data_IF_073212639527
#
_entry.id   IF_073212639527
#
_cell.length_a   1.000
_cell.length_b   1.000
_cell.length_c   1.000
_cell.angle_alpha   90.00
_cell.angle_beta   90.00
_cell.angle_gamma   90.00
#
_symmetry.space_group_name_H-M   'P 1'
#
loop_
_entity.id
_entity.type
_entity.pdbx_description
1 polymer ?
#
# COMPACT_ATOMS: atom_id res chain seq x y z
N UNK A 1 -13.92 45.46 -28.03
CA UNK A 1 -14.08 43.81 -28.38
C UNK A 1 -14.95 43.23 -26.83
N UNK A 2 -15.93 42.58 -27.24
CA UNK A 2 -16.33 41.87 -26.42
C UNK A 2 -15.81 40.54 -25.89
N UNK A 3 -15.76 40.22 -24.74
CA UNK A 3 -16.02 38.93 -24.38
C UNK A 3 -16.80 38.55 -23.13
N UNK A 4 -17.77 38.37 -22.74
CA UNK A 4 -18.04 37.93 -21.54
C UNK A 4 -18.00 36.73 -21.43
N UNK A 5 -17.90 35.83 -20.21
CA UNK A 5 -18.33 34.91 -20.01
C UNK A 5 -18.14 34.22 -18.53
N UNK A 6 -19.88 34.56 -18.47
CA UNK A 6 -20.34 33.81 -17.19
C UNK A 6 -20.07 31.73 -17.04
N UNK A 7 -19.90 31.29 -16.59
CA UNK A 7 -20.26 30.14 -16.08
C UNK A 7 -20.46 29.83 -14.66
N UNK A 8 -21.94 29.22 -14.54
CA UNK A 8 -22.72 28.77 -13.29
C UNK A 8 -21.90 27.97 -12.68
N UNK A 9 -22.27 27.51 -11.60
CA UNK A 9 -22.80 26.71 -10.16
C UNK A 9 -23.49 25.05 -10.45
N UNK A 10 -22.82 24.44 -11.45
CA UNK A 10 -23.35 23.13 -11.44
C UNK A 10 -22.97 21.79 -11.29
N UNK A 11 -21.41 21.49 -10.49
CA UNK A 11 -20.82 20.39 -10.40
C UNK A 11 -20.95 20.37 -8.69
N UNK A 12 -21.92 20.76 -7.99
CA UNK A 12 -21.68 20.44 -6.68
C UNK A 12 -22.46 20.12 -6.01
N UNK A 13 -24.06 19.67 -6.89
CA UNK A 13 -25.19 19.31 -6.84
C UNK A 13 -25.45 18.00 -7.63
N UNK A 14 -24.72 17.41 -8.28
CA UNK A 14 -24.67 16.14 -8.79
C UNK A 14 -23.89 14.96 -8.17
N UNK A 15 -22.63 15.56 -7.40
CA UNK A 15 -21.35 14.79 -6.66
C UNK A 15 -22.05 14.13 -5.42
N UNK A 16 -23.19 14.91 -5.02
CA UNK A 16 -23.94 14.83 -3.41
C UNK A 16 -25.03 13.99 -3.83
N UNK A 17 -25.57 13.86 -5.19
CA UNK A 17 -26.74 12.83 -5.58
C UNK A 17 -26.24 11.31 -5.92
N UNK A 18 -25.05 11.39 -6.17
CA UNK A 18 -24.35 10.10 -6.62
C UNK A 18 -23.57 9.12 -5.49
N UNK A 19 -23.38 10.02 -4.49
CA UNK A 19 -22.84 9.83 -3.28
C UNK A 19 -24.03 9.09 -2.47
N UNK A 20 -25.28 9.76 -2.32
CA UNK A 20 -26.25 9.16 -1.54
C UNK A 20 -26.98 7.88 -2.41
N UNK A 21 -27.05 8.25 -3.58
CA UNK A 21 -27.53 6.19 -4.35
C UNK A 21 -26.22 5.32 -4.27
N UNK A 22 -25.28 5.88 -3.74
CA UNK A 22 -24.04 4.66 -3.65
C UNK A 22 -24.43 3.80 -2.39
N UNK A 23 -24.76 5.11 -0.65
CA UNK A 23 -24.37 4.69 -0.28
C UNK A 23 -26.16 4.26 0.63
N UNK A 24 -27.18 4.62 -0.44
CA UNK A 24 -28.16 4.09 0.29
C UNK A 24 -28.51 2.42 -0.74
N UNK A 25 -27.82 2.54 -1.96
CA UNK A 25 -27.73 1.27 -2.32
C UNK A 25 -26.79 0.13 -1.52
N UNK A 26 -25.71 0.37 -0.71
CA UNK A 26 -24.68 -0.32 0.18
C UNK A 26 -25.85 -0.42 1.80
N UNK A 27 -26.54 0.75 2.00
CA UNK A 27 -27.74 0.26 3.05
C UNK A 27 -28.97 -0.72 3.06
N UNK A 28 -29.16 -0.89 1.70
CA UNK A 28 -30.20 -1.74 1.09
C UNK A 28 -29.48 -3.48 0.66
N UNK A 29 -28.03 -3.15 0.75
CA UNK A 29 -27.40 -4.52 0.59
C UNK A 29 -27.06 -4.86 1.94
N UNK A 30 -26.44 -4.37 2.80
CA UNK A 30 -26.46 -4.74 4.45
C UNK A 30 -27.70 -5.06 5.11
N UNK A 31 -28.53 -5.44 4.30
CA UNK A 31 -30.43 -5.53 5.11
C UNK A 31 -30.90 -7.14 4.50
N UNK A 32 -30.12 -7.42 3.68
CA UNK A 32 -30.12 -8.83 3.33
C UNK A 32 -29.23 -10.23 3.59
N UNK A 33 -29.72 -10.72 5.32
CA UNK A 33 -29.17 -11.39 5.94
C UNK A 33 -28.87 -12.59 5.33
N UNK A 34 -30.28 -13.46 4.83
CA UNK A 34 -30.87 -14.53 4.19
C UNK A 34 -30.68 -14.55 2.84
N UNK A 35 -30.19 -15.98 2.87
CA UNK A 35 -30.04 -16.17 0.74
C UNK A 35 -31.17 -17.00 0.30
N UNK A 36 -32.47 -16.84 1.13
CA UNK A 36 -34.05 -16.87 0.78
C UNK A 36 -34.14 -15.63 0.24
N UNK A 37 -34.02 -14.22 0.72
CA UNK A 37 -34.56 -13.51 0.36
C UNK A 37 -34.11 -12.92 -1.04
N UNK A 38 -32.98 -13.18 -1.52
CA UNK A 38 -32.48 -12.85 -2.66
C UNK A 38 -33.21 -13.76 -3.98
N UNK A 39 -33.73 -15.07 -4.01
CA UNK A 39 -34.05 -15.80 -4.79
C UNK A 39 -35.48 -14.75 -4.72
N UNK A 40 -36.13 -14.60 -3.92
CA UNK A 40 -37.52 -14.01 -4.13
C UNK A 40 -37.67 -12.49 -4.67
N UNK A 41 -36.25 -11.68 -4.90
CA UNK A 41 -36.24 -10.58 -5.48
C UNK A 41 -35.78 -11.21 -7.10
N UNK A 42 -35.46 -12.33 -7.03
CA UNK A 42 -35.11 -12.22 -8.38
C UNK A 42 -36.16 -13.43 -9.29
N UNK A 43 -36.93 -13.62 -8.68
CA UNK A 43 -38.57 -14.34 -9.52
C UNK A 43 -39.07 -13.37 -9.36
N UNK A 44 -39.50 -11.80 -9.55
CA UNK A 44 -40.04 -10.72 -9.92
C UNK A 44 -39.40 -9.40 -11.30
N UNK A 45 -38.23 -10.03 -11.48
CA UNK A 45 -37.23 -9.82 -12.76
C UNK A 45 -37.70 -10.61 -13.88
N UNK A 46 -38.92 -10.57 -14.12
CA UNK A 46 -39.68 -10.98 -15.57
C UNK A 46 -38.86 -9.65 -17.10
N UNK A 47 -38.39 -8.91 -16.86
CA UNK A 47 -37.72 -7.82 -17.46
C UNK A 47 -36.17 -7.74 -17.33
N UNK A 48 -35.42 -9.09 -17.89
CA UNK A 48 -33.84 -8.77 -17.97
C UNK A 48 -33.63 -8.17 -19.32
N UNK A 49 -34.38 -7.62 -20.08
CA UNK A 49 -33.91 -6.84 -21.20
C UNK A 49 -33.94 -5.33 -20.76
N UNK A 50 -34.40 -4.62 -19.48
CA UNK A 50 -34.95 -3.29 -19.22
C UNK A 50 -33.53 -3.00 -18.48
N UNK A 51 -33.25 -4.17 -17.61
CA UNK A 51 -31.80 -3.95 -16.65
C UNK A 51 -30.87 -3.82 -17.56
N UNK A 52 -30.47 -4.54 -18.93
CA UNK A 52 -30.01 -4.43 -19.81
C UNK A 52 -29.40 -3.34 -20.64
N UNK A 53 -30.74 -2.53 -21.10
CA UNK A 53 -30.94 -1.25 -21.44
C UNK A 53 -30.52 -0.31 -20.23
N UNK A 54 -30.58 -0.26 -19.26
CA UNK A 54 -30.33 0.90 -18.17
C UNK A 54 -29.09 0.77 -17.99
N UNK A 55 -28.54 0.14 -18.06
CA UNK A 55 -26.98 -0.33 -18.21
C UNK A 55 -26.17 0.33 -19.28
N UNK A 56 -27.07 -0.20 -20.29
CA UNK A 56 -26.24 0.44 -21.68
C UNK A 56 -26.55 1.93 -22.02
N UNK A 57 -27.63 2.87 -21.40
CA UNK A 57 -27.51 4.15 -21.66
C UNK A 57 -27.25 4.53 -20.15
N UNK A 58 -26.82 3.69 -18.96
CA UNK A 58 -25.65 4.44 -17.95
C UNK A 58 -24.05 4.22 -18.43
N UNK A 59 -23.93 4.02 -19.50
CA UNK A 59 -21.93 4.02 -19.95
C UNK A 59 -21.58 5.18 -19.90
N UNK A 60 -21.33 5.61 -18.81
CA UNK A 60 -20.64 6.49 -18.58
C UNK A 60 -19.87 7.23 -19.39
N UNK A 61 -20.32 8.57 -19.39
CA UNK A 61 -19.60 9.58 -20.15
C UNK A 61 -18.01 9.16 -19.25
N UNK A 62 -16.90 8.35 -20.14
CA UNK A 62 -15.83 8.30 -19.52
C UNK A 62 -15.22 9.14 -18.74
N UNK A 63 -15.14 8.95 -17.56
CA UNK A 63 -14.89 10.03 -16.59
C UNK A 63 -13.43 9.77 -16.82
N UNK A 64 -12.33 10.47 -17.42
CA UNK A 64 -11.08 10.69 -17.52
C UNK A 64 -10.83 10.74 -15.85
N UNK A 65 -9.79 9.14 -15.98
CA UNK A 65 -9.06 9.31 -14.70
C UNK A 65 -9.15 10.80 -13.86
N UNK A 66 -9.11 10.78 -12.88
CA UNK A 66 -8.57 12.36 -12.32
C UNK A 66 -7.28 12.18 -12.30
N UNK A 67 -6.28 12.73 -13.53
CA UNK A 67 -4.96 12.96 -13.54
C UNK A 67 -4.33 13.95 -12.76
N UNK A 68 -4.34 12.98 -11.69
CA UNK A 68 -3.72 13.20 -9.95
C UNK A 68 -2.39 14.19 -10.88
N UNK A 69 -1.97 15.32 -10.87
CA UNK A 69 -0.78 15.76 -11.19
C UNK A 69 0.46 15.35 -11.14
N UNK A 70 0.81 14.84 -12.48
CA UNK A 70 1.60 13.24 -12.38
C UNK A 70 3.24 13.58 -11.63
N UNK A 71 3.54 15.50 -11.37
CA UNK A 71 4.56 15.51 -10.78
C UNK A 71 4.39 15.38 -9.23
N UNK A 72 3.10 15.01 -8.53
CA UNK A 72 2.88 14.73 -7.40
C UNK A 72 3.32 13.48 -7.10
N UNK A 73 3.55 12.14 -8.10
CA UNK A 73 3.85 11.38 -7.53
C UNK A 73 5.30 10.90 -8.26
N UNK A 74 6.07 12.00 -8.64
CA UNK A 74 7.61 11.82 -8.78
C UNK A 74 8.44 12.03 -7.91
N UNK A 75 9.02 10.49 -7.10
CA UNK A 75 9.85 10.82 -6.12
C UNK A 75 11.24 11.36 -6.42
N UNK A 76 11.56 12.39 -6.00
CA UNK A 76 12.16 13.80 -5.93
C UNK A 76 13.35 13.02 -4.80
N UNK A 77 14.41 12.87 -4.41
CA UNK A 77 15.12 12.73 -3.37
C UNK A 77 15.85 13.63 -2.90
N UNK A 78 16.09 14.82 -3.61
CA UNK A 78 16.85 15.72 -2.93
C UNK A 78 15.72 16.83 -2.45
N UNK A 79 14.81 16.35 -2.26
CA UNK A 79 13.83 16.66 -1.19
C UNK A 79 13.93 16.67 -0.04
N UNK A 80 14.50 15.09 0.69
CA UNK A 80 15.07 14.36 1.20
C UNK A 80 15.99 15.35 2.27
N UNK A 81 15.61 15.34 3.69
CA UNK A 81 16.97 15.85 4.67
C UNK A 81 16.08 15.78 6.18
N UNK A 82 16.95 14.56 6.87
CA UNK A 82 16.79 14.29 8.16
C UNK A 82 16.88 15.40 9.22
N UNK A 83 15.52 15.77 10.12
CA UNK A 83 15.27 16.85 10.77
C UNK A 83 16.01 16.59 12.18
N UNK A 84 15.99 17.88 12.97
CA UNK A 84 17.04 17.80 14.18
C UNK A 84 16.37 17.08 14.47
N UNK A 85 16.56 15.68 15.64
CA UNK A 85 16.06 15.18 16.68
C UNK A 85 15.23 13.71 15.96
N UNK A 86 14.94 13.94 14.89
CA UNK A 86 14.27 12.69 13.73
C UNK A 86 15.48 11.49 13.88
N UNK A 87 14.71 10.23 14.03
CA UNK A 87 15.39 8.84 14.36
C UNK A 87 15.81 8.69 12.60
N UNK A 88 16.85 8.07 12.25
CA UNK A 88 17.41 7.67 11.21
C UNK A 88 17.04 6.38 10.67
N UNK A 89 16.36 5.91 11.30
CA UNK A 89 14.84 4.57 11.00
C UNK A 89 13.81 5.31 10.22
N UNK A 90 13.09 5.94 11.61
CA UNK A 90 11.81 6.40 10.91
C UNK A 90 11.50 7.77 9.73
N UNK A 91 12.73 8.28 9.79
CA UNK A 91 13.20 9.12 8.44
C UNK A 91 13.25 8.12 7.08
N UNK A 92 14.11 7.05 7.04
CA UNK A 92 14.02 6.00 6.18
C UNK A 92 12.61 5.36 6.07
N UNK A 93 11.75 5.08 6.53
CA UNK A 93 10.51 4.74 6.57
C UNK A 93 9.94 5.85 5.44
N UNK A 94 9.99 6.34 6.41
CA UNK A 94 9.12 8.08 5.55
C UNK A 94 9.79 7.60 4.15
N UNK A 95 11.07 7.82 3.60
CA UNK A 95 11.56 7.70 2.45
C UNK A 95 10.81 6.66 1.49
N UNK A 96 10.77 5.74 2.31
CA UNK A 96 10.60 4.13 1.88
C UNK A 96 9.01 4.18 1.10
N UNK A 97 8.36 4.76 2.32
CA UNK A 97 6.40 5.08 1.73
C UNK A 97 6.35 5.57 0.55
N UNK A 98 6.76 6.94 0.18
CA UNK A 98 6.87 7.62 -0.69
C UNK A 98 7.64 7.17 -1.88
N UNK A 99 8.89 6.40 -1.71
CA UNK A 99 9.02 5.72 -2.86
C UNK A 99 7.98 4.98 -3.17
N UNK A 100 7.50 3.59 -2.82
CA UNK A 100 6.01 2.88 -2.79
C UNK A 100 5.10 3.96 -3.13
N UNK A 101 4.56 4.69 -3.04
CA UNK A 101 3.73 5.83 -3.11
C UNK A 101 4.05 6.21 -4.55
N UNK A 102 4.91 6.69 -5.19
CA UNK A 102 5.68 6.61 -6.29
C UNK A 102 5.45 5.90 -7.32
N UNK A 103 5.35 4.30 -6.52
CA UNK A 103 5.06 3.30 -8.14
C UNK A 103 3.73 2.84 -7.96
N UNK A 104 2.79 3.68 -7.13
CA UNK A 104 1.32 3.58 -7.07
C UNK A 104 0.65 2.76 -6.04
N UNK A 105 1.72 2.80 -5.06
CA UNK A 105 1.04 1.91 -3.99
C UNK A 105 0.25 3.35 -3.00
N UNK A 106 -1.30 2.67 -2.18
CA UNK A 106 -1.80 3.57 -1.99
C UNK A 106 -2.34 3.13 -0.08
N UNK A 107 -2.06 1.83 0.30
CA UNK A 107 -2.53 1.17 1.45
C UNK A 107 -1.31 0.52 2.07
N UNK A 108 -0.74 1.36 3.31
CA UNK A 108 0.32 1.22 3.79
C UNK A 108 -0.42 0.37 5.20
N UNK A 109 0.76 -0.36 5.79
CA UNK A 109 0.48 -1.47 7.07
C UNK A 109 1.77 -0.97 7.65
N UNK A 110 1.99 -0.69 8.85
CA UNK A 110 3.56 -0.95 9.28
C UNK A 110 2.73 -1.64 10.63
N UNK A 111 3.61 -2.85 10.83
CA UNK A 111 3.69 -4.13 11.78
C UNK A 111 4.63 -3.89 13.15
N UNK A 112 5.15 -3.04 13.38
CA UNK A 112 5.71 -3.58 14.87
C UNK A 112 5.59 -3.49 16.34
N UNK A 113 6.54 -4.10 16.89
CA UNK A 113 6.17 -4.37 18.70
C UNK A 113 6.87 -3.21 19.28
N UNK A 114 7.04 -2.95 20.68
CA UNK A 114 7.58 -2.08 21.33
C UNK A 114 8.74 -2.40 21.51
N UNK A 115 9.85 -3.56 20.73
CA UNK A 115 11.07 -3.97 20.64
C UNK A 115 11.61 -2.89 19.72
N UNK A 116 10.68 -2.97 18.42
CA UNK A 116 11.50 -2.31 17.14
C UNK A 116 11.05 -4.01 16.04
N UNK A 117 10.83 -5.04 16.69
CA UNK A 117 10.72 -6.36 15.60
C UNK A 117 9.38 -5.91 14.81
N UNK A 118 9.48 -6.14 13.77
CA UNK A 118 8.14 -6.60 12.70
C UNK A 118 8.07 -6.38 11.20
N UNK A 119 7.47 -6.12 10.46
CA UNK A 119 7.73 -5.56 9.13
C UNK A 119 7.13 -4.05 9.09
N UNK A 120 8.60 -3.64 8.48
CA UNK A 120 8.23 -1.72 8.65
C UNK A 120 7.66 -1.49 7.61
N UNK A 121 7.28 -1.45 6.55
CA UNK A 121 6.34 -1.50 5.12
C UNK A 121 5.69 -2.78 4.78
N UNK A 122 4.05 -2.82 5.48
CA UNK A 122 3.49 -3.09 4.03
C UNK A 122 2.47 -2.19 3.38
N UNK A 123 2.69 -2.48 1.63
CA UNK A 123 2.33 -1.65 1.01
C UNK A 123 1.50 -2.19 -0.21
N UNK A 124 0.10 -1.64 -0.52
CA UNK A 124 -0.76 -2.77 -1.50
C UNK A 124 -1.61 -1.54 -2.65
N UNK A 125 -1.61 -1.78 -3.58
CA UNK A 125 -1.83 -1.28 -4.92
C UNK A 125 -3.16 -1.36 -4.71
N UNK A 126 -3.71 -0.63 -4.86
CA UNK A 126 -5.63 -0.67 -4.56
C UNK A 126 -6.27 -1.40 -5.90
N UNK A 127 -5.57 -0.71 -6.89
CA UNK A 127 -6.17 -0.85 -8.24
C UNK A 127 -5.74 -2.09 -8.96
N UNK A 128 -4.43 -3.05 -8.53
CA UNK A 128 -3.84 -3.76 -8.97
C UNK A 128 -4.19 -5.19 -8.17
N UNK A 129 -4.13 -4.93 -7.06
CA UNK A 129 -4.16 -5.90 -5.63
C UNK A 129 -2.52 -6.08 -5.62
N UNK A 130 -1.35 -5.63 -6.09
CA UNK A 130 -0.16 -6.16 -6.03
C UNK A 130 0.29 -4.91 -4.46
N UNK A 131 1.07 -6.14 -3.98
CA UNK A 131 1.71 -6.21 -2.91
C UNK A 131 3.15 -5.92 -2.53
N UNK A 132 3.38 -5.50 -1.65
CA UNK A 132 5.08 -5.66 -1.26
C UNK A 132 4.62 -5.71 0.41
N UNK A 133 6.04 -6.20 1.05
CA UNK A 133 6.11 -6.43 2.30
C UNK A 133 7.91 -5.99 1.89
N UNK A 134 7.98 -4.78 3.05
CA UNK A 134 9.38 -4.00 2.79
C UNK A 134 10.60 -4.45 4.05
N UNK A 135 10.95 -4.66 3.77
CA UNK A 135 12.15 -4.41 5.17
C UNK A 135 13.31 -2.86 4.68
N UNK A 136 13.58 -2.02 5.75
CA UNK A 136 14.26 -0.67 5.31
C UNK A 136 15.35 -1.35 6.37
N UNK A 137 16.94 -0.26 5.56
CA UNK A 137 17.58 -0.08 5.81
C UNK A 137 18.23 1.13 5.98
N UNK A 138 18.64 1.72 6.90
CA UNK A 138 18.86 4.02 6.57
C UNK A 138 20.33 3.16 7.30
N UNK A 139 21.57 3.99 6.38
CA UNK A 139 22.96 4.15 6.79
C UNK A 139 23.17 5.62 6.67
N UNK A 140 23.87 6.33 7.44
CA UNK A 140 24.56 7.43 7.51
C UNK A 140 26.25 7.10 7.11
N UNK A 141 26.63 5.81 6.60
CA UNK A 141 27.51 5.31 7.03
C UNK A 141 28.71 5.52 5.52
N UNK A 142 29.38 6.76 5.66
CA UNK A 142 30.03 6.72 4.27
C UNK A 142 31.05 5.58 3.37
N UNK A 143 31.78 4.33 4.15
CA UNK A 143 31.65 3.10 2.91
C UNK A 143 31.09 2.23 2.60
N UNK A 144 29.44 2.53 2.90
CA UNK A 144 28.78 2.02 2.35
C UNK A 144 28.53 2.71 0.86
N UNK A 145 28.71 4.17 0.48
CA UNK A 145 28.32 4.96 -0.42
C UNK A 145 29.34 5.24 -1.38
N UNK A 146 29.92 4.61 -2.23
CA UNK A 146 31.28 5.30 -3.00
C UNK A 146 30.72 5.73 -4.45
N UNK A 147 30.28 7.40 -4.16
CA UNK A 147 30.05 7.97 -5.25
C UNK A 147 28.82 7.45 -6.30
N UNK A 148 27.74 7.16 -5.68
CA UNK A 148 26.70 6.65 -6.61
C UNK A 148 26.81 4.56 -6.65
N UNK A 149 27.86 4.34 -6.22
CA UNK A 149 27.95 2.63 -6.08
C UNK A 149 27.75 2.61 -4.59
N UNK A 150 26.56 1.71 -4.55
CA UNK A 150 26.38 1.59 -3.04
C UNK A 150 26.59 0.53 -2.60
N UNK A 151 27.05 0.02 -1.34
CA UNK A 151 26.75 -1.41 -0.55
C UNK A 151 26.15 -1.91 -0.05
N UNK A 152 25.40 -3.04 -0.04
CA UNK A 152 24.46 -3.43 0.83
C UNK A 152 24.14 -3.52 1.95
N UNK A 153 23.43 -2.89 2.77
CA UNK A 153 23.16 -3.13 4.25
C UNK A 153 22.58 -4.10 4.64
N UNK A 154 23.41 -5.16 5.68
CA UNK A 154 23.31 -6.16 6.23
C UNK A 154 21.43 -5.76 6.90
N UNK A 155 21.16 -7.42 6.30
CA UNK A 155 19.66 -7.75 7.26
C UNK A 155 19.97 -8.61 8.43
N UNK A 156 19.01 -8.18 9.36
CA UNK A 156 19.42 -8.76 10.72
C UNK A 156 19.59 -10.57 10.22
N UNK A 157 20.00 -11.01 11.54
CA UNK A 157 20.32 -12.95 11.31
C UNK A 157 18.59 -13.31 11.23
N UNK A 158 17.85 -13.34 11.58
CA UNK A 158 16.42 -13.91 11.44
C UNK A 158 16.17 -13.15 10.20
N UNK A 159 16.15 -12.49 9.74
CA UNK A 159 15.46 -12.57 8.57
C UNK A 159 16.56 -12.89 7.27
N UNK A 160 18.04 -13.05 7.16
CA UNK A 160 18.64 -13.67 6.45
C UNK A 160 18.43 -15.22 6.47
N UNK A 161 18.30 -15.88 8.22
CA UNK A 161 17.85 -16.99 7.82
C UNK A 161 16.99 -17.79 7.28
N UNK A 162 15.78 -17.30 7.84
CA UNK A 162 14.46 -17.25 7.33
C UNK A 162 14.14 -17.17 5.73
N UNK A 163 14.94 -15.99 5.58
CA UNK A 163 14.54 -15.53 4.21
C UNK A 163 13.39 -14.50 4.23
N UNK A 164 12.95 -13.54 3.43
CA UNK A 164 11.81 -11.91 3.88
C UNK A 164 10.19 -12.80 3.60
N UNK A 165 10.21 -13.74 2.80
CA UNK A 165 8.74 -14.00 2.53
C UNK A 165 8.25 -14.65 4.02
N UNK A 166 9.21 -15.60 4.66
CA UNK A 166 8.94 -16.42 6.22
C UNK A 166 9.04 -15.40 7.35
N UNK A 167 9.88 -14.51 7.22
CA UNK A 167 10.41 -13.66 8.01
C UNK A 167 8.71 -12.71 8.37
N UNK A 168 8.35 -11.80 7.08
CA UNK A 168 7.48 -11.15 7.21
C UNK A 168 5.70 -11.79 7.42
N UNK A 169 5.78 -12.96 6.97
CA UNK A 169 4.46 -13.74 7.56
C UNK A 169 4.32 -13.67 8.75
N UNK A 170 5.47 -14.96 9.26
CA UNK A 170 5.79 -15.05 10.90
C UNK A 170 5.43 -13.70 11.63
N UNK A 171 6.15 -12.40 11.64
CA UNK A 171 6.28 -11.76 12.21
C UNK A 171 4.36 -11.10 12.13
N UNK A 172 3.94 -10.99 10.69
CA UNK A 172 2.48 -10.46 10.67
C UNK A 172 1.51 -11.91 11.64
N UNK A 173 1.87 -12.81 11.35
CA UNK A 173 0.76 -13.76 12.27
C UNK A 173 0.93 -13.46 13.88
N UNK A 174 2.48 -13.38 14.44
CA UNK A 174 2.52 -12.98 15.14
C UNK A 174 1.65 -12.11 16.10
N UNK A 175 2.16 -10.96 15.20
CA UNK A 175 1.39 -9.55 15.38
C UNK A 175 -0.26 -9.48 15.54
N UNK A 176 -0.76 -10.22 14.80
CA UNK A 176 -2.13 -10.64 14.59
C UNK A 176 -2.83 -11.65 15.86
N UNK A 177 -1.98 -12.74 16.74
CA UNK A 177 -1.87 -12.97 17.58
C UNK A 177 -1.78 -11.96 19.16
N UNK A 178 -0.97 -11.07 18.95
CA UNK A 178 -0.80 -10.48 20.08
C UNK A 178 0.55 -11.20 21.17
N UNK A 179 1.17 -11.52 20.20
CA UNK A 179 1.98 -12.61 20.97
C UNK A 179 3.31 -11.57 20.82
N UNK A 180 5.12 -12.34 21.33
CA UNK A 180 5.92 -11.65 21.03
C UNK A 180 6.29 -9.99 21.40
N UNK A 181 5.17 -9.61 21.99
CA UNK A 181 5.13 -7.90 22.48
C UNK A 181 4.47 -6.99 21.93
N UNK A 182 3.60 -7.80 20.83
CA UNK A 182 2.78 -7.18 20.12
C UNK A 182 1.24 -6.76 21.13
N UNK A 183 2.08 -5.98 22.08
CA UNK A 183 0.53 -5.54 23.27
C UNK A 183 -0.59 -4.22 22.96
N UNK A 184 0.23 -3.15 22.05
CA UNK A 184 -0.90 -2.23 21.98
C UNK A 184 -1.94 -2.30 20.98
N UNK A 185 -2.44 -3.14 20.64
CA UNK A 185 -3.84 -3.35 19.50
C UNK A 185 -3.56 -2.78 18.64
N UNK A 186 -2.83 -1.53 18.44
CA UNK A 186 -2.83 -1.16 16.71
C UNK A 186 -1.70 -2.35 15.75
N UNK A 187 -0.85 -2.95 16.28
CA UNK A 187 0.51 -3.32 15.48
C UNK A 187 -0.58 -5.05 15.12
N UNK A 188 -1.30 -4.91 16.28
CA UNK A 188 -2.54 -6.38 15.51
C UNK A 188 -3.55 -6.19 14.64
N UNK A 189 -3.95 -5.54 14.81
CA UNK A 189 -4.98 -4.28 13.64
C UNK A 189 -4.61 -4.26 12.66
N UNK A 190 -3.08 -3.60 12.03
CA UNK A 190 -2.31 -3.07 11.41
C UNK A 190 -2.22 -4.91 10.62
N UNK A 191 -1.44 -5.86 11.63
CA UNK A 191 -1.09 -7.12 11.19
C UNK A 191 -2.33 -8.15 10.10
N UNK A 192 -3.79 -7.75 11.23
CA UNK A 192 -4.72 -8.26 10.73
C UNK A 192 -4.93 -7.93 8.81
N UNK A 193 -5.16 -6.73 9.32
CA UNK A 193 -5.58 -5.73 8.00
C UNK A 193 -4.60 -6.51 6.76
N UNK A 194 -3.26 -6.16 7.02
CA UNK A 194 -2.58 -6.87 6.39
C UNK A 194 -2.53 -8.61 5.71
N UNK A 195 -2.96 -9.14 6.53
CA UNK A 195 -3.35 -10.38 6.48
C UNK A 195 -4.43 -10.86 5.19
N UNK A 196 -5.65 -10.13 5.53
CA UNK A 196 -6.58 -9.73 5.14
C UNK A 196 -6.58 -10.28 3.43
N UNK A 197 -5.28 -8.62 3.18
CA UNK A 197 -4.83 -8.02 2.02
C UNK A 197 -4.17 -9.11 1.26
N UNK A 198 -3.44 -9.75 2.24
CA UNK A 198 -2.99 -10.50 1.66
C UNK A 198 -3.68 -11.91 0.92
N UNK A 199 -5.07 -12.43 1.45
CA UNK A 199 -5.84 -13.20 1.40
C UNK A 199 -6.09 -12.75 -0.05
N UNK A 200 -6.96 -11.19 0.09
CA UNK A 200 -6.95 -11.11 -1.12
C UNK A 200 -6.27 -11.55 -2.29
N UNK A 201 -5.20 -10.74 -2.21
CA UNK A 201 -4.09 -10.64 -3.61
C UNK A 201 -3.91 -11.94 -3.57
N UNK A 202 -3.81 -13.60 -2.98
CA UNK A 202 -3.51 -14.25 -3.34
C UNK A 202 -4.84 -15.16 -4.25
N UNK A 203 -6.11 -14.82 -3.54
CA UNK A 203 -7.31 -15.14 -4.13
C UNK A 203 -7.55 -14.33 -5.85
N UNK A 204 -7.30 -13.26 -6.14
CA UNK A 204 -6.99 -12.47 -6.85
C UNK A 204 -6.02 -12.46 -8.26
N UNK A 205 -5.01 -13.87 -7.47
CA UNK A 205 -4.11 -13.97 -8.27
C UNK A 205 -2.82 -12.73 -8.64
N UNK A 206 -2.71 -11.48 -8.07
CA UNK A 206 -2.32 -9.97 -8.06
C UNK A 206 -0.73 -10.93 -7.18
N UNK A 207 0.40 -9.80 -7.27
CA UNK A 207 1.58 -10.47 -7.14
C UNK A 207 1.52 -10.15 -5.60
N UNK A 208 2.62 -10.73 -5.49
CA UNK A 208 3.12 -10.63 -3.55
C UNK A 208 5.01 -10.15 -3.71
N UNK A 209 5.21 -9.24 -3.85
CA UNK A 209 7.11 -9.42 -3.27
C UNK A 209 7.04 -9.28 -1.91
N UNK A 210 8.30 -9.79 -1.74
CA UNK A 210 9.19 -9.25 -0.65
C UNK A 210 10.63 -8.67 -0.79
N UNK A 211 10.74 -7.63 -0.22
CA UNK A 211 11.83 -6.73 -0.92
C UNK A 211 12.63 -6.04 0.33
N UNK A 212 14.07 -5.38 -0.03
CA UNK A 212 14.52 -4.83 1.11
C UNK A 212 14.62 -3.32 0.07
N UNK A 213 14.71 -2.36 1.16
CA UNK A 213 15.21 -1.00 0.45
C UNK A 213 16.07 -0.37 1.44
N UNK A 214 17.38 -0.24 0.70
CA UNK A 214 18.84 0.42 1.74
C UNK A 214 18.58 1.87 1.43
N UNK A 215 18.50 2.60 1.86
CA UNK A 215 18.34 4.06 1.87
C UNK A 215 19.76 5.08 2.31
N UNK A 216 20.33 5.70 1.68
CA UNK A 216 21.77 6.34 1.72
C UNK A 216 21.84 7.94 2.29
N UNK A 217 22.05 8.31 3.63
CA UNK A 217 22.42 9.69 4.00
C UNK A 217 23.70 10.00 3.86
N UNK A 218 23.66 11.03 3.71
CA UNK A 218 24.76 12.18 4.11
C UNK A 218 25.39 12.60 5.72
N UNK A 219 26.07 12.82 5.92
CA UNK A 219 26.99 13.15 7.31
C UNK A 219 25.88 14.08 7.79
N UNK A 220 25.29 15.00 6.83
CA UNK A 220 24.45 16.41 6.66
C UNK A 220 22.85 16.22 6.87
N UNK A 221 22.47 14.79 6.97
CA UNK A 221 21.48 14.17 7.11
C UNK A 221 20.46 14.46 5.35
N UNK A 222 21.21 14.44 4.57
CA UNK A 222 20.31 14.13 3.62
C UNK A 222 20.57 13.10 2.49
N UNK A 223 19.49 12.47 2.12
CA UNK A 223 19.01 11.67 0.98
C UNK A 223 20.86 11.89 -0.25
N UNK A 224 21.17 10.48 -0.33
CA UNK A 224 22.16 11.03 -1.17
C UNK A 224 21.48 10.24 -2.93
N UNK A 225 20.65 9.44 -2.71
CA UNK A 225 20.32 9.22 -4.34
C UNK A 225 18.82 8.45 -4.34
N UNK A 226 18.39 7.77 -4.68
CA UNK A 226 17.23 7.17 -5.08
C UNK A 226 17.30 5.38 -4.17
N UNK A 227 16.09 5.44 -3.36
CA UNK A 227 16.10 4.33 -2.63
C UNK A 227 16.76 2.79 -3.82
N UNK A 228 17.62 1.76 -2.86
CA UNK A 228 18.05 0.69 -3.43
C UNK A 228 17.00 -0.23 -3.30
N UNK A 229 16.17 -1.10 -4.20
CA UNK A 229 15.30 -2.28 -4.02
C UNK A 229 16.53 -3.56 -4.18
N UNK A 230 16.11 -4.48 -3.61
CA UNK A 230 16.87 -5.69 -3.51
C UNK A 230 16.01 -7.00 -3.31
N UNK A 231 16.34 -8.52 -3.22
CA UNK A 231 15.14 -9.36 -2.76
C UNK A 231 15.94 -9.58 -1.32
N UNK A 232 14.81 -9.81 -0.72
CA UNK A 232 15.39 -10.47 0.62
C UNK A 232 15.34 -11.94 0.94
N UNK A 233 16.72 -12.31 0.05
CA UNK A 233 16.54 -13.68 -0.14
C UNK A 233 17.08 -14.57 1.14
N UNK A 234 16.90 -15.88 1.54
CA UNK A 234 17.63 -16.98 2.39
C UNK A 234 19.40 -16.81 2.32
N UNK A 235 19.90 -16.98 2.92
CA UNK A 235 21.15 -17.03 2.88
C UNK A 235 21.39 -18.73 3.08
N UNK A 236 21.32 -19.36 1.93
CA UNK A 236 21.62 -20.63 1.62
C UNK A 236 23.24 -20.75 1.40
N UNK A 237 23.83 -20.86 2.64
CA UNK A 237 25.35 -21.56 2.27
C UNK A 237 24.87 -22.98 1.92
N UNK A 238 25.38 -23.28 1.00
CA UNK A 238 25.26 -25.08 0.34
C UNK A 238 23.71 -25.50 0.32
N UNK A 239 23.33 -25.63 -0.61
CA UNK A 239 22.52 -27.23 -1.46
C UNK A 239 23.13 -27.67 -2.70
N UNK A 240 23.92 -27.51 -3.00
CA UNK A 240 24.80 -28.63 -3.92
C UNK A 240 25.00 -29.73 -3.17
N UNK A 241 23.57 -30.73 -3.53
CA UNK A 241 23.54 -32.08 -3.54
C UNK A 241 22.19 -32.45 -3.51
#
# INVERSE_FOLDING_TARGET
>A
MLFESFYLPLHWTAVKAADKVVVDAAKALDKLDDAADIAKAADKLDDAADAAKALDKAMVPKLEPPVKNIDEFLFDYKKYRLREGEKLGDFGETIAKDYYRSLGYDEFYAVQNKSGNGVDIVARNSQTGDMVKAEVKTTQQDKLWNGGKTKEIPLSKDQRQMGGKHYTNDRLNRAANGDDGYTDGRSSEQAEMALEALREVINNGAEVKTEKIDIHVDQNGTLRGEPQVGKMVKTSKNEDY
#
